data_IF_753609650760
#
_entry.id   IF_753609650760
#
_cell.length_a   1.000
_cell.length_b   1.000
_cell.length_c   1.000
_cell.angle_alpha   90.00
_cell.angle_beta   90.00
_cell.angle_gamma   90.00
#
_symmetry.space_group_name_H-M   'P 1'
#
loop_
_entity.id
_entity.type
_entity.pdbx_description
1 polymer ?
#
# COMPACT_ATOMS: atom_id res chain seq x y z
N UNK A 1 -34.29 18.72 0.95
CA UNK A 1 -33.96 17.94 -0.03
C UNK A 1 -33.95 19.02 -1.32
N UNK A 2 -32.41 19.37 -1.55
CA UNK A 2 -32.27 19.94 -2.99
C UNK A 2 -31.77 19.19 -3.71
N UNK A 3 -31.70 18.71 -5.25
CA UNK A 3 -31.47 17.95 -5.93
C UNK A 3 -30.88 18.82 -6.75
N UNK A 4 -29.22 18.38 -7.63
CA UNK A 4 -28.70 19.60 -8.23
C UNK A 4 -29.37 19.79 -9.77
N UNK A 5 -29.66 20.65 -10.74
CA UNK A 5 -29.94 20.47 -12.03
C UNK A 5 -29.33 19.65 -12.92
N UNK A 6 -28.42 18.94 -12.73
CA UNK A 6 -28.51 18.31 -13.93
C UNK A 6 -27.75 16.39 -13.91
N UNK A 7 -28.52 16.02 -14.02
CA UNK A 7 -28.68 14.38 -13.79
C UNK A 7 -27.22 13.51 -14.45
N UNK A 8 -26.64 13.93 -13.54
CA UNK A 8 -25.62 12.69 -13.46
C UNK A 8 -26.01 11.35 -12.61
N UNK A 9 -26.35 10.30 -13.38
CA UNK A 9 -26.66 8.85 -13.09
C UNK A 9 -25.50 8.78 -12.16
N UNK A 10 -25.44 8.71 -10.89
CA UNK A 10 -24.29 8.02 -10.07
C UNK A 10 -24.22 6.43 -10.21
N UNK A 11 -23.74 5.44 -11.03
CA UNK A 11 -24.33 3.71 -10.43
C UNK A 11 -23.04 3.69 -9.94
N UNK A 12 -22.79 3.75 -8.36
CA UNK A 12 -22.14 3.26 -7.64
C UNK A 12 -21.96 1.71 -7.58
N UNK A 13 -21.23 0.94 -7.74
CA UNK A 13 -21.52 -0.38 -7.83
C UNK A 13 -20.28 -0.38 -6.11
N UNK A 14 -20.90 -0.88 -4.87
CA UNK A 14 -20.10 -1.68 -4.35
C UNK A 14 -19.53 -2.95 -3.92
N UNK A 15 -18.75 -2.95 -4.41
CA UNK A 15 -17.87 -3.58 -4.05
C UNK A 15 -16.86 -3.81 -3.00
N UNK A 16 -16.66 -3.73 -1.79
CA UNK A 16 -15.48 -3.66 -0.68
C UNK A 16 -15.21 -2.41 -0.17
N UNK A 17 -16.21 -1.48 -0.30
CA UNK A 17 -15.60 0.09 -0.22
C UNK A 17 -14.58 0.33 -1.25
N UNK A 18 -15.07 -0.28 -2.84
CA UNK A 18 -14.35 0.66 -3.83
C UNK A 18 -15.33 0.53 -5.09
N UNK A 19 -15.66 1.65 -4.65
CA UNK A 19 -16.76 2.07 -5.81
C UNK A 19 -15.86 2.06 -7.23
N UNK A 20 -16.75 2.06 -8.52
CA UNK A 20 -16.58 2.14 -9.90
C UNK A 20 -17.21 3.80 -9.82
N UNK A 21 -16.54 4.56 -10.10
CA UNK A 21 -17.25 6.14 -10.27
C UNK A 21 -17.04 6.54 -11.67
N UNK A 22 -18.71 6.75 -12.43
CA UNK A 22 -18.52 7.01 -14.02
C UNK A 22 -19.10 8.37 -14.19
N UNK A 23 -18.44 9.73 -14.72
CA UNK A 23 -18.40 10.85 -14.99
C UNK A 23 -18.62 10.68 -16.31
N UNK A 24 -18.70 11.96 -16.84
CA UNK A 24 -18.86 12.69 -18.19
C UNK A 24 -17.17 12.34 -19.15
N UNK A 25 -16.01 12.76 -18.34
CA UNK A 25 -14.88 12.39 -18.58
C UNK A 25 -14.73 11.14 -18.89
N UNK A 26 -14.93 9.95 -18.39
CA UNK A 26 -14.85 8.76 -18.26
C UNK A 26 -14.92 7.90 -17.03
N UNK A 27 -14.39 6.80 -16.63
CA UNK A 27 -14.65 6.14 -15.32
C UNK A 27 -13.14 6.01 -14.00
N UNK A 28 -13.51 5.93 -13.03
CA UNK A 28 -12.44 5.92 -12.29
C UNK A 28 -12.77 4.91 -11.08
N UNK A 29 -11.74 3.53 -10.94
CA UNK A 29 -11.72 3.10 -9.37
C UNK A 29 -11.81 4.01 -8.01
N UNK A 30 -12.59 4.18 -6.92
CA UNK A 30 -12.37 5.42 -6.14
C UNK A 30 -12.06 4.02 -4.94
N UNK A 31 -11.22 4.86 -3.99
CA UNK A 31 -10.67 3.84 -2.61
C UNK A 31 -10.74 4.31 -1.65
N UNK A 32 -11.93 4.53 -0.83
CA UNK A 32 -12.86 5.34 0.29
C UNK A 32 -12.44 4.31 1.46
N UNK A 33 -12.12 3.32 1.59
CA UNK A 33 -12.01 2.48 3.09
C UNK A 33 -11.09 3.47 3.82
N UNK A 34 -9.93 3.53 3.16
CA UNK A 34 -8.92 4.60 4.19
C UNK A 34 -9.34 6.11 5.16
N UNK A 35 -10.58 6.44 4.61
CA UNK A 35 -10.97 7.87 5.32
C UNK A 35 -10.95 7.73 6.39
N UNK A 36 -11.82 6.51 6.69
CA UNK A 36 -12.52 6.01 8.26
C UNK A 36 -10.88 6.64 9.53
N UNK A 37 -9.92 5.72 8.67
CA UNK A 37 -8.71 5.69 9.42
C UNK A 37 -7.17 6.65 9.23
N UNK A 38 -7.18 7.68 8.12
CA UNK A 38 -6.36 8.18 7.58
C UNK A 38 -7.11 9.20 6.99
N UNK A 39 -7.87 9.74 6.60
CA UNK A 39 -8.48 10.53 5.90
C UNK A 39 -8.51 10.78 4.72
N UNK A 40 -7.53 9.37 3.89
CA UNK A 40 -7.18 9.66 2.76
C UNK A 40 -8.01 8.63 1.55
N UNK A 41 -8.35 9.49 0.49
CA UNK A 41 -8.89 8.51 -0.54
C UNK A 41 -7.79 8.57 -1.97
N UNK A 42 -7.81 7.55 -2.71
CA UNK A 42 -6.95 7.32 -3.62
C UNK A 42 -8.15 7.33 -5.21
N UNK A 43 -7.95 7.51 -6.30
CA UNK A 43 -8.21 7.81 -7.34
C UNK A 43 -7.60 7.05 -8.34
N UNK A 44 -8.04 6.20 -9.15
CA UNK A 44 -7.31 5.36 -10.22
C UNK A 44 -8.25 5.70 -11.77
N UNK A 45 -8.07 6.23 -12.30
CA UNK A 45 -8.41 6.34 -13.45
C UNK A 45 -8.31 5.26 -14.30
N UNK A 46 -9.58 4.70 -15.11
CA UNK A 46 -9.57 3.59 -15.85
C UNK A 46 -9.73 3.50 -17.39
N UNK A 47 -10.45 4.63 -17.52
CA UNK A 47 -10.89 5.23 -19.10
C UNK A 47 -11.05 6.53 -18.92
N UNK A 48 -10.28 7.38 -19.95
CA UNK A 48 -10.81 8.98 -20.18
C UNK A 48 -10.58 9.53 -20.99
N UNK A 49 -11.68 10.33 -21.86
CA UNK A 49 -11.93 10.93 -23.01
C UNK A 49 -10.59 11.93 -22.91
N UNK A 50 -10.25 11.94 -24.25
CA UNK A 50 -9.11 12.76 -24.46
C UNK A 50 -9.31 14.40 -24.21
N UNK A 51 -9.04 14.88 -23.42
CA UNK A 51 -8.88 16.02 -22.94
C UNK A 51 -9.87 16.62 -21.79
N UNK A 52 -10.35 15.05 -20.87
CA UNK A 52 -11.28 15.28 -19.69
C UNK A 52 -10.67 15.04 -18.53
N UNK A 53 -9.22 15.05 -18.36
CA UNK A 53 -8.42 14.03 -17.43
C UNK A 53 -8.85 14.94 -16.05
N UNK A 54 -8.79 16.66 -16.36
CA UNK A 54 -8.38 16.83 -14.87
C UNK A 54 -10.34 17.58 -14.81
N UNK A 55 -10.98 17.59 -15.71
CA UNK A 55 -12.47 17.45 -15.25
C UNK A 55 -12.78 16.28 -14.55
N UNK A 56 -12.38 14.71 -14.78
CA UNK A 56 -12.97 13.72 -14.28
C UNK A 56 -11.97 13.40 -13.14
N UNK A 57 -10.91 13.64 -13.15
CA UNK A 57 -10.18 14.03 -11.42
C UNK A 57 -10.85 14.84 -10.77
N UNK A 58 -11.29 16.30 -10.87
CA UNK A 58 -11.83 17.18 -9.86
C UNK A 58 -13.00 16.77 -9.58
N UNK A 59 -13.95 16.11 -10.16
CA UNK A 59 -15.23 15.37 -10.04
C UNK A 59 -15.11 14.02 -8.86
N UNK A 60 -14.16 13.15 -9.31
CA UNK A 60 -14.00 12.36 -8.72
C UNK A 60 -13.42 12.60 -7.14
N UNK A 61 -12.63 14.00 -7.12
CA UNK A 61 -11.81 14.41 -5.76
C UNK A 61 -12.83 14.94 -4.89
N UNK A 62 -14.11 15.60 -5.66
CA UNK A 62 -15.28 16.37 -5.24
C UNK A 62 -15.69 15.37 -4.36
N UNK A 63 -15.74 14.08 -4.74
CA UNK A 63 -16.85 13.16 -4.13
C UNK A 63 -16.16 12.35 -3.16
N UNK A 64 -14.37 12.30 -3.30
CA UNK A 64 -13.95 11.85 -2.14
C UNK A 64 -14.01 12.70 -0.99
N UNK A 65 -13.58 14.27 -1.24
CA UNK A 65 -13.98 15.15 -0.06
C UNK A 65 -15.73 14.97 0.66
N UNK A 66 -16.56 14.74 -0.23
CA UNK A 66 -17.70 15.02 0.54
C UNK A 66 -17.74 13.79 1.61
N UNK A 67 -17.22 12.75 0.99
CA UNK A 67 -17.09 11.54 2.09
C UNK A 67 -16.01 11.54 2.96
N UNK A 68 -15.61 12.92 3.63
CA UNK A 68 -14.58 12.96 4.56
C UNK A 68 -13.29 12.64 4.19
N UNK A 69 -12.81 13.08 3.16
CA UNK A 69 -11.38 12.63 2.61
C UNK A 69 -10.97 14.18 2.62
N UNK A 70 -9.59 14.30 3.72
CA UNK A 70 -8.54 15.53 3.30
C UNK A 70 -7.94 15.80 2.72
N UNK A 71 -7.10 14.29 2.07
CA UNK A 71 -6.05 14.09 1.19
C UNK A 71 -6.54 12.99 -0.11
N UNK A 72 -6.70 13.51 -1.15
CA UNK A 72 -6.55 12.84 -2.29
C UNK A 72 -6.14 12.31 -3.05
N UNK A 73 -5.15 11.28 -4.17
CA UNK A 73 -4.11 11.20 -4.45
C UNK A 73 -5.13 10.31 -5.79
N UNK A 74 -4.22 10.89 -6.87
CA UNK A 74 -4.96 10.14 -8.15
C UNK A 74 -3.72 9.70 -8.90
N UNK A 75 -4.15 8.27 -9.56
CA UNK A 75 -3.15 7.96 -10.55
C UNK A 75 -3.91 7.16 -11.69
N UNK A 76 -2.88 7.69 -12.87
CA UNK A 76 -3.40 6.75 -14.11
C UNK A 76 -2.57 5.79 -14.73
N UNK A 77 -2.48 4.66 -14.82
CA UNK A 77 -1.55 3.74 -15.62
C UNK A 77 -1.43 3.97 -17.19
N UNK A 78 -2.36 4.56 -18.15
CA UNK A 78 -2.54 4.02 -19.43
C UNK A 78 -2.07 5.80 -19.67
N UNK A 79 -1.78 6.76 -19.04
CA UNK A 79 -1.69 8.42 -19.26
C UNK A 79 -0.84 8.98 -17.97
N UNK A 80 -1.19 10.29 -18.51
CA UNK A 80 -0.79 11.41 -17.68
C UNK A 80 -1.19 12.54 -17.16
N UNK A 81 -0.90 12.52 -15.96
CA UNK A 81 -1.45 13.45 -14.67
C UNK A 81 -0.23 14.72 -14.37
N UNK A 82 0.55 14.64 -15.19
CA UNK A 82 1.63 15.70 -14.32
C UNK A 82 0.92 17.50 -14.58
N UNK A 83 -0.03 17.45 -14.94
CA UNK A 83 -0.60 18.79 -14.86
C UNK A 83 -1.26 19.09 -13.24
N UNK A 84 -1.36 17.69 -12.41
CA UNK A 84 -0.94 17.68 -11.20
C UNK A 84 0.00 17.75 -10.41
N UNK A 85 0.16 18.67 -9.08
CA UNK A 85 1.28 18.06 -8.43
C UNK A 85 1.93 16.78 -7.84
N UNK A 86 2.85 16.31 -8.65
CA UNK A 86 3.57 15.63 -8.18
C UNK A 86 3.59 15.03 -6.56
N UNK A 87 3.24 13.61 -6.28
CA UNK A 87 3.33 13.28 -4.98
C UNK A 87 4.47 12.37 -4.76
N UNK A 88 4.12 11.50 -5.12
CA UNK A 88 5.17 9.98 -4.84
C UNK A 88 5.12 8.95 -6.25
N UNK A 89 6.11 8.16 -6.23
CA UNK A 89 6.04 7.14 -7.10
C UNK A 89 6.31 5.81 -6.25
N UNK A 90 5.61 5.16 -6.92
CA UNK A 90 5.64 3.41 -6.40
C UNK A 90 6.74 2.32 -7.13
N UNK A 91 8.14 2.40 -6.61
CA UNK A 91 9.30 1.87 -7.37
C UNK A 91 9.02 0.26 -6.88
N UNK A 92 9.73 -0.43 -7.85
CA UNK A 92 10.11 -1.51 -8.01
C UNK A 92 11.48 -1.67 -7.85
N UNK A 93 11.93 -2.12 -6.79
CA UNK A 93 13.48 -2.83 -6.29
C UNK A 93 13.54 -4.19 -6.20
N UNK A 94 14.76 -4.58 -6.66
CA UNK A 94 15.17 -5.50 -6.88
C UNK A 94 16.65 -6.18 -6.14
N UNK A 95 16.92 -7.34 -5.72
CA UNK A 95 18.12 -7.65 -5.21
C UNK A 95 18.54 -9.28 -5.75
N UNK A 96 19.50 -9.73 -5.86
CA UNK A 96 19.62 -11.08 -5.99
C UNK A 96 19.97 -11.61 -4.51
N UNK A 97 19.62 -12.46 -3.85
CA UNK A 97 19.65 -13.35 -2.64
C UNK A 97 21.06 -13.48 -1.84
N UNK A 98 21.78 -14.20 -3.38
CA UNK A 98 23.51 -13.97 -3.12
C UNK A 98 24.22 -12.87 -2.31
N UNK A 99 23.03 -11.52 -2.79
CA UNK A 99 24.12 -9.93 -2.32
C UNK A 99 23.64 -9.79 -1.08
N UNK A 100 22.60 -10.42 -0.38
CA UNK A 100 21.94 -9.98 0.84
C UNK A 100 23.02 -9.83 2.01
N UNK A 101 23.03 -8.41 2.63
CA UNK A 101 23.99 -9.23 3.71
C UNK A 101 23.88 -10.06 4.72
N UNK A 102 24.73 -10.41 6.04
CA UNK A 102 24.53 -10.97 6.75
C UNK A 102 24.00 -10.64 7.51
N UNK A 103 22.58 -10.94 8.48
CA UNK A 103 22.25 -10.16 9.26
C UNK A 103 21.67 -10.70 10.92
N UNK A 104 21.60 -10.42 11.81
CA UNK A 104 21.01 -10.64 13.35
C UNK A 104 19.69 -11.80 13.41
N UNK A 105 19.91 -13.39 13.29
CA UNK A 105 18.67 -14.46 13.45
C UNK A 105 17.51 -13.37 13.81
N UNK A 106 16.35 -13.04 13.74
CA UNK A 106 14.76 -12.64 14.40
C UNK A 106 14.30 -14.31 14.53
N UNK A 107 13.60 -14.18 15.50
CA UNK A 107 12.24 -15.12 16.07
C UNK A 107 11.20 -15.16 14.93
N UNK A 108 10.80 -15.58 13.90
CA UNK A 108 9.49 -15.20 13.51
C UNK A 108 8.43 -16.39 13.53
N UNK A 109 7.37 -16.04 14.12
CA UNK A 109 6.19 -16.72 14.45
C UNK A 109 4.92 -16.66 13.02
N UNK A 110 4.71 -17.91 12.57
CA UNK A 110 3.69 -17.48 11.25
C UNK A 110 2.63 -16.94 12.04
N UNK A 111 1.52 -15.97 11.07
CA UNK A 111 0.13 -15.53 11.25
C UNK A 111 -1.00 -17.13 11.44
N UNK A 112 -1.29 -16.80 12.21
CA UNK A 112 -2.57 -18.13 12.59
C UNK A 112 -3.86 -17.30 13.10
N UNK A 113 -5.01 -18.06 13.42
CA UNK A 113 -6.15 -17.23 13.84
C UNK A 113 -6.43 -16.95 15.27
N UNK A 114 -4.82 -17.58 16.09
CA UNK A 114 -4.56 -17.12 17.54
C UNK A 114 -4.34 -16.09 17.97
N UNK A 115 -3.41 -15.76 16.85
CA UNK A 115 -2.70 -14.37 16.39
C UNK A 115 -2.78 -13.27 15.47
N UNK A 116 -3.76 -13.58 14.42
CA UNK A 116 -3.97 -12.62 13.47
C UNK A 116 -4.23 -11.21 13.73
N UNK A 117 -5.19 -10.93 15.13
CA UNK A 117 -5.70 -9.75 16.02
C UNK A 117 -4.55 -8.73 16.72
N UNK A 118 -3.35 -10.10 16.46
CA UNK A 118 -1.91 -8.80 17.11
C UNK A 118 -1.10 -8.49 15.41
N UNK A 119 -1.29 -9.50 14.53
CA UNK A 119 -1.21 -8.92 13.49
C UNK A 119 -1.06 -7.63 12.94
N UNK A 120 -2.39 -7.92 12.64
CA UNK A 120 -3.31 -6.79 11.86
C UNK A 120 -2.97 -5.54 12.77
N UNK A 121 -3.03 -5.46 14.02
CA UNK A 121 -2.33 -4.06 15.27
C UNK A 121 -1.33 -3.53 15.19
N UNK A 122 -0.50 -4.24 14.69
CA UNK A 122 0.79 -3.91 14.68
C UNK A 122 1.01 -3.93 12.82
N UNK A 123 0.33 -4.38 11.94
CA UNK A 123 0.12 -3.44 10.71
C UNK A 123 -0.48 -2.14 10.83
N UNK A 124 -1.58 -2.20 10.91
CA UNK A 124 -1.94 -0.58 11.05
C UNK A 124 -1.07 0.25 11.60
N UNK A 125 -0.92 0.18 12.81
CA UNK A 125 0.30 1.52 13.64
C UNK A 125 1.51 1.31 12.65
N UNK A 126 2.16 0.33 12.30
CA UNK A 126 3.66 0.71 11.29
C UNK A 126 2.94 1.23 10.08
N UNK A 127 1.75 1.25 9.29
CA UNK A 127 1.72 1.97 8.16
C UNK A 127 0.65 2.66 8.24
N UNK A 128 0.05 3.09 9.32
CA UNK A 128 -0.81 4.28 9.57
C UNK A 128 -0.50 5.32 8.51
N UNK A 129 1.13 6.07 9.05
CA UNK A 129 1.23 7.43 8.26
C UNK A 129 2.19 6.41 6.58
N UNK A 130 2.49 5.72 6.16
CA UNK A 130 3.10 5.29 4.98
C UNK A 130 2.28 5.36 3.92
N UNK A 131 2.50 6.58 3.17
CA UNK A 131 2.12 7.02 2.03
C UNK A 131 1.64 5.41 1.06
N UNK A 132 0.41 5.26 0.34
CA UNK A 132 0.33 4.45 -0.60
C UNK A 132 -0.37 2.52 0.13
N UNK A 133 -0.01 3.13 1.65
CA UNK A 133 -0.44 1.51 2.88
C UNK A 133 -2.16 2.11 2.57
N UNK A 134 -2.27 0.59 2.52
CA UNK A 134 -4.13 0.22 3.06
C UNK A 134 -4.08 -0.48 4.13
N UNK A 135 -5.33 0.12 4.70
CA UNK A 135 -5.25 -0.59 6.58
C UNK A 135 -5.73 -1.69 6.60
N UNK A 136 -5.68 -2.74 7.36
CA UNK A 136 -6.00 -4.26 7.45
C UNK A 136 -6.81 -4.04 8.10
N UNK A 137 -8.20 -4.58 7.68
CA UNK A 137 -9.72 -4.91 8.07
C UNK A 137 -9.48 -6.94 7.91
N UNK A 138 -10.74 -7.16 8.66
CA UNK A 138 -10.76 -8.91 8.35
C UNK A 138 -10.91 -9.49 7.29
N UNK A 139 -11.22 -8.32 6.40
CA UNK A 139 -11.26 -9.02 4.86
C UNK A 139 -9.99 -9.68 4.58
N UNK A 140 -8.72 -8.21 4.89
CA UNK A 140 -7.39 -8.49 4.57
C UNK A 140 -6.61 -9.55 4.85
N UNK A 141 -7.41 -9.71 6.44
CA UNK A 141 -7.15 -10.81 7.01
C UNK A 141 -7.59 -12.34 6.09
N UNK A 142 -8.52 -12.59 6.17
CA UNK A 142 -9.15 -13.60 5.31
C UNK A 142 -8.48 -13.48 4.26
N UNK A 143 -8.05 -12.75 3.35
CA UNK A 143 -7.24 -12.45 1.70
C UNK A 143 -6.07 -13.30 2.10
N UNK A 144 -5.29 -13.09 3.27
CA UNK A 144 -3.79 -13.45 3.67
C UNK A 144 -4.20 -14.93 3.69
N UNK A 145 -5.34 -15.59 4.27
CA UNK A 145 -5.54 -16.82 4.46
C UNK A 145 -5.71 -17.85 2.85
N UNK A 146 -6.50 -16.86 2.31
CA UNK A 146 -7.05 -17.53 1.08
C UNK A 146 -6.22 -17.28 -0.20
N UNK A 147 -5.65 -16.61 -0.28
CA UNK A 147 -4.05 -16.30 -0.99
C UNK A 147 -3.20 -17.30 -0.54
N UNK A 148 -3.15 -18.03 0.36
CA UNK A 148 -1.57 -18.48 1.43
C UNK A 148 -0.38 -17.80 1.15
N UNK A 149 -0.69 -16.34 0.95
CA UNK A 149 0.34 -15.76 1.66
C UNK A 149 0.70 -15.89 2.89
N UNK A 150 2.26 -15.50 2.92
CA UNK A 150 2.82 -16.32 4.29
C UNK A 150 3.20 -14.89 5.27
N UNK A 151 2.57 -14.53 6.27
CA UNK A 151 2.74 -13.99 7.20
C UNK A 151 3.18 -14.03 8.51
N UNK A 152 3.87 -13.33 8.95
CA UNK A 152 5.14 -13.28 10.32
C UNK A 152 4.63 -12.26 11.35
N UNK A 153 4.82 -12.60 12.77
CA UNK A 153 5.33 -11.79 13.67
C UNK A 153 6.69 -12.14 14.29
N UNK A 154 7.34 -11.03 14.15
CA UNK A 154 8.74 -11.08 14.82
C UNK A 154 8.43 -10.81 16.35
N UNK A 155 9.43 -11.67 17.28
CA UNK A 155 9.43 -11.75 18.61
C UNK A 155 10.50 -11.04 18.85
N UNK A 156 10.32 -10.39 19.93
CA UNK A 156 11.59 -10.15 20.97
C UNK A 156 12.50 -11.37 21.64
N UNK A 157 13.71 -11.20 22.32
CA UNK A 157 13.88 -12.01 23.29
C UNK A 157 13.05 -12.77 24.44
N UNK A 158 11.81 -12.08 24.76
CA UNK A 158 10.86 -12.39 25.90
C UNK A 158 9.45 -12.77 25.12
N UNK A 159 9.71 -13.15 23.75
CA UNK A 159 8.31 -14.03 22.62
C UNK A 159 7.59 -13.08 22.87
N UNK A 160 7.79 -11.51 22.57
CA UNK A 160 6.69 -10.09 22.77
C UNK A 160 7.16 -9.63 20.83
N UNK A 161 5.90 -9.65 20.32
CA UNK A 161 5.87 -9.12 19.36
C UNK A 161 5.85 -8.30 19.21
N UNK A 162 7.09 -7.78 17.88
CA UNK A 162 7.73 -6.19 17.72
C UNK A 162 7.00 -5.76 16.57
N UNK A 163 7.24 -6.46 15.53
CA UNK A 163 6.90 -6.63 14.05
C UNK A 163 6.21 -7.56 13.41
N UNK A 164 6.43 -6.94 11.95
CA UNK A 164 5.23 -7.97 11.01
C UNK A 164 5.98 -8.21 9.43
N UNK A 165 6.22 -9.29 9.02
CA UNK A 165 6.90 -9.13 7.80
C UNK A 165 5.44 -10.19 7.08
N UNK A 166 5.32 -10.20 5.47
CA UNK A 166 4.80 -10.42 4.64
C UNK A 166 5.16 -11.18 3.41
N UNK A 167 5.15 -12.08 2.67
CA UNK A 167 6.19 -12.61 1.59
C UNK A 167 4.34 -13.28 0.64
N UNK A 168 5.00 -12.78 -0.42
CA UNK A 168 4.53 -13.22 -1.75
C UNK A 168 5.17 -13.95 -2.85
N UNK A 169 5.00 -14.90 -2.99
CA UNK A 169 6.75 -15.17 -3.77
C UNK A 169 7.63 -15.02 -2.77
N UNK A 170 8.02 -14.59 -4.28
CA UNK A 170 9.93 -13.33 -4.01
C UNK A 170 9.69 -12.46 -3.64
N UNK A 171 8.47 -12.01 -3.39
CA UNK A 171 8.30 -10.30 -2.66
C UNK A 171 8.33 -10.35 -1.63
N UNK A 172 8.83 -9.19 -0.28
CA UNK A 172 8.41 -9.11 0.30
C UNK A 172 7.49 -7.68 0.32
N UNK A 173 6.32 -8.15 0.88
CA UNK A 173 5.19 -7.60 0.43
C UNK A 173 4.71 -6.54 1.65
N UNK A 174 5.32 -6.58 2.78
CA UNK A 174 5.03 -5.84 3.42
C UNK A 174 6.43 -6.23 4.77
N UNK A 175 6.74 -5.28 5.43
CA UNK A 175 7.50 -5.50 6.62
C UNK A 175 7.22 -3.69 7.53
N UNK A 176 7.02 -4.72 8.75
CA UNK A 176 6.91 -3.01 9.91
C UNK A 176 7.28 -3.37 11.20
N UNK A 177 7.70 -2.41 11.64
CA UNK A 177 8.49 -2.36 13.35
C UNK A 177 7.90 -1.58 13.68
N UNK A 178 7.58 -1.90 15.42
CA UNK A 178 6.88 -1.07 16.21
C UNK A 178 7.87 0.19 16.49
N UNK A 179 7.67 1.49 16.76
CA UNK A 179 8.43 2.51 16.91
C UNK A 179 9.23 2.43 17.98
N UNK A 180 9.69 1.69 19.22
CA UNK A 180 10.29 1.37 20.38
C UNK A 180 11.16 0.52 20.21
N UNK A 181 10.94 -0.24 19.01
CA UNK A 181 12.00 -1.33 18.43
C UNK A 181 12.60 -0.58 16.93
N UNK A 182 12.51 0.64 16.52
CA UNK A 182 13.56 1.05 15.51
C UNK A 182 14.95 0.40 15.40
N UNK A 183 15.14 0.59 14.46
CA UNK A 183 16.96 -0.40 13.87
C UNK A 183 16.71 -2.00 13.99
N UNK A 184 15.49 -2.09 14.24
CA UNK A 184 15.44 -3.96 14.08
C UNK A 184 14.74 -4.08 12.81
N UNK A 185 14.42 -3.24 11.50
CA UNK A 185 14.09 -3.37 10.78
C UNK A 185 14.81 -4.00 9.54
N UNK A 186 16.40 -4.05 9.67
CA UNK A 186 17.25 -4.74 8.43
C UNK A 186 17.11 -6.30 8.93
N UNK A 187 17.30 -6.37 10.40
CA UNK A 187 17.79 -7.90 10.61
C UNK A 187 16.08 -8.35 10.35
N UNK A 188 15.46 -7.98 10.55
CA UNK A 188 14.13 -8.45 10.24
C UNK A 188 13.88 -8.99 8.81
N UNK A 189 13.88 -7.80 7.80
CA UNK A 189 14.05 -8.09 6.02
C UNK A 189 14.85 -8.94 5.80
N UNK A 190 15.79 -8.76 6.61
CA UNK A 190 17.04 -10.29 5.78
C UNK A 190 16.74 -11.68 5.87
N UNK A 191 15.79 -11.63 7.48
CA UNK A 191 15.14 -12.88 7.89
C UNK A 191 14.24 -13.66 7.23
N UNK A 192 13.45 -12.75 6.53
CA UNK A 192 11.90 -12.55 5.79
C UNK A 192 12.82 -13.05 4.33
N UNK A 193 13.44 -12.42 3.43
CA UNK A 193 13.81 -12.39 2.65
C UNK A 193 14.69 -13.87 2.13
N UNK A 194 15.13 -14.44 3.00
CA UNK A 194 16.06 -15.49 3.32
C UNK A 194 14.91 -16.79 3.07
N UNK A 195 14.02 -16.53 3.92
CA UNK A 195 12.45 -17.33 3.68
C UNK A 195 11.96 -17.78 1.84
N UNK A 196 12.13 -16.71 1.14
CA UNK A 196 11.97 -16.55 -0.24
C UNK A 196 12.28 -17.75 -1.09
N UNK A 197 11.76 -18.21 -2.06
CA UNK A 197 11.90 -19.60 -2.70
C UNK A 197 13.16 -19.47 -3.89
N UNK A 198 12.69 -18.13 -4.43
CA UNK A 198 13.67 -18.00 -5.45
C UNK A 198 15.00 -17.09 -4.99
N UNK A 199 15.57 -16.61 -6.23
CA UNK A 199 16.91 -15.80 -5.61
C UNK A 199 16.92 -14.48 -6.35
N UNK A 200 15.70 -13.95 -6.99
CA UNK A 200 15.57 -12.98 -7.42
C UNK A 200 14.69 -12.33 -6.78
N UNK A 201 15.12 -11.22 -5.35
CA UNK A 201 13.92 -10.60 -4.37
C UNK A 201 13.27 -9.43 -4.97
N UNK A 202 12.37 -9.41 -4.49
CA UNK A 202 11.39 -7.88 -5.22
C UNK A 202 10.55 -7.26 -3.61
N UNK A 203 11.15 -6.08 -3.84
CA UNK A 203 10.38 -4.95 -2.85
C UNK A 203 9.10 -3.66 -3.70
N UNK A 204 8.15 -3.48 -3.54
CA UNK A 204 7.57 -2.15 -3.56
C UNK A 204 7.40 -1.13 -2.41
N UNK A 205 8.03 0.15 -2.45
CA UNK A 205 7.99 1.18 -2.08
C UNK A 205 7.68 2.62 -2.38
N UNK A 206 6.88 3.37 -2.02
CA UNK A 206 6.83 4.75 -1.71
C UNK A 206 7.96 5.22 -2.00
N UNK A 207 8.70 6.46 -2.88
CA UNK A 207 9.66 6.92 -3.08
C UNK A 207 9.68 8.04 -1.73
N UNK A 208 8.63 8.75 -1.11
CA UNK A 208 8.64 9.41 -0.10
C UNK A 208 8.83 8.64 1.15
N UNK A 209 8.70 7.00 1.19
CA UNK A 209 8.98 6.33 2.61
C UNK A 209 10.94 6.36 2.58
N UNK A 210 11.16 7.19 3.02
CA UNK A 210 12.70 7.82 3.16
C UNK A 210 13.60 6.47 3.95
N UNK A 211 12.75 6.20 4.45
CA UNK A 211 13.43 4.83 5.85
C UNK A 211 13.04 3.78 5.34
N UNK A 212 12.31 3.42 4.51
CA UNK A 212 12.44 1.78 3.87
C UNK A 212 13.31 1.87 2.83
N UNK A 213 13.21 2.92 2.17
CA UNK A 213 14.07 3.40 1.12
C UNK A 213 15.62 3.35 1.27
N UNK A 214 16.63 3.41 2.26
CA UNK A 214 17.12 3.89 2.80
C UNK A 214 17.47 1.94 3.50
N UNK A 215 16.93 1.58 4.16
CA UNK A 215 17.28 0.41 4.42
C UNK A 215 16.95 -0.92 3.35
N UNK A 216 16.60 -0.94 2.61
CA UNK A 216 16.58 -1.19 1.03
C UNK A 216 17.96 -1.27 0.50
N UNK A 217 18.04 0.10 0.21
CA UNK A 217 19.52 0.38 -0.55
C UNK A 217 20.55 -0.69 0.53
N UNK A 218 20.63 -0.05 1.83
CA UNK A 218 21.75 -0.86 2.47
C UNK A 218 21.48 -2.72 2.75
N UNK A 219 20.34 -3.15 2.10
CA UNK A 219 20.52 -4.17 1.73
C UNK A 219 20.57 -4.98 0.24
N UNK A 220 21.57 -3.87 -0.60
CA UNK A 220 21.87 -4.08 -1.91
C UNK A 220 20.64 -4.10 -3.22
N UNK A 221 19.38 -3.76 -2.60
CA UNK A 221 18.20 -3.58 -3.40
C UNK A 221 18.61 -2.48 -4.37
N UNK A 222 18.59 -2.44 -5.62
CA UNK A 222 18.74 -1.13 -6.66
C UNK A 222 16.87 -1.20 -7.39
N UNK A 223 16.79 0.01 -7.99
CA UNK A 223 15.76 0.56 -8.90
C UNK A 223 15.34 -0.37 -10.18
N UNK A 224 14.38 -1.05 -10.56
CA UNK A 224 14.09 -2.15 -11.20
C UNK A 224 13.12 -1.03 -12.36
N UNK A 225 12.29 -0.11 -11.52
CA UNK A 225 11.46 0.30 -12.49
C UNK A 225 10.29 1.24 -11.31
N UNK A 226 9.48 1.95 -11.92
CA UNK A 226 8.16 2.70 -11.61
C UNK A 226 7.12 1.98 -11.94
N UNK A 227 6.67 1.88 -10.69
CA UNK A 227 4.95 0.97 -10.75
C UNK A 227 4.24 1.94 -11.50
N UNK A 228 4.05 2.93 -11.12
CA UNK A 228 2.87 3.78 -11.06
C UNK A 228 3.50 5.18 -9.83
N UNK A 229 2.98 6.08 -11.15
CA UNK A 229 3.35 7.85 -10.05
C UNK A 229 1.71 7.98 -9.88
N UNK A 230 1.75 8.66 -8.59
CA UNK A 230 0.84 9.63 -7.94
C UNK A 230 0.82 11.33 -7.58
N UNK A 231 -0.24 11.57 -8.15
CA UNK A 231 -0.39 13.32 -8.00
C UNK A 231 -1.43 13.35 -6.69
N UNK A 232 -0.93 14.60 -6.28
CA UNK A 232 -2.19 15.46 -5.07
C UNK A 232 -3.28 15.96 -5.71
N UNK A 233 -4.39 15.80 -5.67
CA UNK A 233 -5.38 16.67 -5.94
C UNK A 233 -6.49 17.40 -5.21
#
# INVERSE_FOLDING_TARGET
>A
MIFPPHGILFLVIFMNNIPVFTAQGGTATLILREIPMSEKAYILLRTVLPGMEAALVSECASFCRMCGANRVFAAWKDGDLSCLPHAYDIYALHVEKSALPEGKPVTLTPMTPENDAIYQRIYNRCFLRVSHALSYDRGQIARIYREHQRAFLALDENGKPYGIGELHGDELAAIGVLPKYRGKGTDLAVSLLKLCPGEDLKVTVASDNAAAMHMYEKLGFHLSGVESRWYRV
#
